data_IF_787835301476
#
_entry.id   IF_787835301476
#
_cell.length_a   1.000
_cell.length_b   1.000
_cell.length_c   1.000
_cell.angle_alpha   90.00
_cell.angle_beta   90.00
_cell.angle_gamma   90.00
#
_symmetry.space_group_name_H-M   'P 1'
#
loop_
_entity.id
_entity.type
_entity.pdbx_description
1 polymer ?
#
# COMPACT_ATOMS: atom_id res chain seq x y z
N UNK A 1 -45.06 4.92 -9.02
CA UNK A 1 -45.66 5.09 -7.55
C UNK A 1 -46.28 4.00 -6.89
N UNK A 2 -45.95 3.36 -5.87
CA UNK A 2 -46.70 2.74 -4.90
C UNK A 2 -46.27 1.52 -5.15
N UNK A 3 -46.01 0.98 -3.83
CA UNK A 3 -45.38 0.81 -2.82
C UNK A 3 -45.26 -0.79 -2.43
N UNK A 4 -44.72 -1.22 -1.83
CA UNK A 4 -44.48 -2.59 -1.02
C UNK A 4 -45.47 -2.35 0.55
N UNK A 5 -46.22 -3.05 1.22
CA UNK A 5 -46.73 -3.10 1.81
C UNK A 5 -47.25 -4.26 2.99
N UNK A 6 -46.43 -4.72 3.64
CA UNK A 6 -46.26 -5.53 4.73
C UNK A 6 -47.19 -6.44 5.22
N UNK A 7 -47.50 -7.84 5.29
CA UNK A 7 -48.46 -8.27 5.85
C UNK A 7 -47.80 -8.96 7.48
N UNK A 8 -48.04 -8.25 8.47
CA UNK A 8 -47.80 -8.48 9.72
C UNK A 8 -48.71 -10.54 9.67
N UNK A 9 -48.62 -11.29 10.48
CA UNK A 9 -49.29 -12.17 11.22
C UNK A 9 -48.23 -13.47 11.80
N UNK A 10 -48.84 -12.42 13.52
CA UNK A 10 -48.47 -13.70 14.81
C UNK A 10 -49.28 -15.00 14.55
N UNK A 11 -48.55 -15.83 16.06
CA UNK A 11 -49.77 -16.54 16.64
C UNK A 11 -48.60 -17.65 16.17
N UNK A 12 -48.10 -18.50 16.84
CA UNK A 12 -48.42 -19.28 18.54
C UNK A 12 -47.23 -19.43 19.03
N UNK A 13 -46.64 -19.40 20.26
CA UNK A 13 -46.16 -20.34 21.49
C UNK A 13 -46.49 -20.58 22.99
N UNK A 14 -46.85 -20.88 23.35
CA UNK A 14 -47.30 -20.62 25.38
C UNK A 14 -46.28 -20.64 25.95
N UNK A 15 -46.63 -19.75 27.05
CA UNK A 15 -45.39 -19.69 28.32
C UNK A 15 -46.52 -19.92 29.19
N UNK A 16 -46.68 -21.19 30.35
CA UNK A 16 -47.22 -21.32 31.19
C UNK A 16 -47.04 -21.18 32.15
N UNK A 17 -47.75 -20.47 33.73
CA UNK A 17 -46.89 -19.69 34.85
C UNK A 17 -47.25 -20.79 35.89
N UNK A 18 -46.09 -21.56 36.15
CA UNK A 18 -47.07 -22.02 37.67
C UNK A 18 -46.16 -20.92 38.45
N UNK A 19 -47.15 -21.02 39.55
CA UNK A 19 -47.29 -20.66 41.11
C UNK A 19 -46.89 -21.51 42.22
N UNK A 20 -45.87 -20.88 42.75
CA UNK A 20 -46.15 -21.75 44.53
C UNK A 20 -44.65 -22.20 44.60
N UNK A 21 -43.89 -21.60 45.31
CA UNK A 21 -42.42 -22.27 46.46
C UNK A 21 -42.25 -20.66 47.71
N UNK A 22 -41.93 -21.13 48.55
CA UNK A 22 -42.00 -20.55 49.65
C UNK A 22 -40.48 -19.81 49.97
N UNK A 23 -40.74 -18.59 50.62
CA UNK A 23 -39.61 -17.80 50.70
C UNK A 23 -38.65 -17.29 52.01
N UNK A 24 -37.72 -18.74 52.03
CA UNK A 24 -37.21 -18.85 53.41
C UNK A 24 -35.22 -19.70 52.90
N UNK A 25 -35.14 -19.86 51.88
CA UNK A 25 -33.73 -20.65 51.35
C UNK A 25 -32.93 -19.71 50.63
N UNK A 26 -32.46 -18.23 50.90
CA UNK A 26 -31.14 -17.47 51.04
C UNK A 26 -29.86 -17.11 52.03
N UNK A 27 -29.34 -18.42 52.31
CA UNK A 27 -28.14 -18.29 53.03
C UNK A 27 -27.74 -19.75 52.88
N UNK A 28 -26.15 -20.14 52.22
CA UNK A 28 -25.17 -19.24 51.89
C UNK A 28 -23.86 -20.15 50.84
N UNK A 29 -23.75 -19.52 49.79
CA UNK A 29 -22.47 -20.35 48.82
C UNK A 29 -22.19 -19.09 48.39
N UNK A 30 -21.11 -18.20 48.91
CA UNK A 30 -20.23 -17.28 48.59
C UNK A 30 -19.32 -17.96 48.28
N UNK A 31 -18.71 -17.37 46.79
CA UNK A 31 -17.60 -17.29 46.49
C UNK A 31 -17.19 -17.52 44.85
N UNK A 32 -18.47 -16.60 44.12
CA UNK A 32 -18.45 -16.49 43.07
C UNK A 32 -17.21 -15.70 42.44
N UNK A 33 -15.99 -15.80 42.14
CA UNK A 33 -14.84 -14.75 41.42
C UNK A 33 -15.10 -14.09 40.86
N UNK A 34 -14.95 -12.68 40.69
CA UNK A 34 -15.65 -11.73 39.56
C UNK A 34 -14.85 -12.60 37.90
N UNK A 35 -16.08 -13.45 37.15
CA UNK A 35 -15.37 -13.54 35.65
C UNK A 35 -15.06 -12.24 35.50
N UNK A 36 -13.89 -11.94 34.61
CA UNK A 36 -14.06 -10.58 33.82
C UNK A 36 -14.59 -10.38 32.93
N UNK A 37 -15.22 -9.00 33.52
CA UNK A 37 -16.39 -8.44 32.67
C UNK A 37 -15.71 -8.42 30.97
N UNK A 38 -16.41 -9.24 29.64
CA UNK A 38 -15.86 -8.31 28.44
C UNK A 38 -16.03 -7.33 28.00
N UNK A 39 -17.20 -6.57 28.44
CA UNK A 39 -17.31 -5.20 28.23
C UNK A 39 -16.53 -4.49 28.18
N UNK A 40 -15.40 -4.72 28.88
CA UNK A 40 -14.16 -3.78 29.62
C UNK A 40 -12.63 -3.56 28.42
N UNK A 41 -12.99 -4.82 27.35
CA UNK A 41 -11.90 -5.13 25.82
C UNK A 41 -12.16 -4.16 25.14
N UNK A 42 -11.85 -2.49 25.18
CA UNK A 42 -11.80 -1.56 24.27
C UNK A 42 -12.13 -1.49 22.72
N UNK A 43 -13.31 -2.11 22.12
CA UNK A 43 -13.49 -2.18 21.16
C UNK A 43 -14.05 -0.98 20.50
N UNK A 44 -14.63 0.26 21.20
CA UNK A 44 -15.24 1.17 20.62
C UNK A 44 -14.21 2.34 20.13
N UNK A 45 -13.07 2.53 21.50
CA UNK A 45 -12.17 3.64 20.22
C UNK A 45 -11.40 3.49 19.72
N UNK A 46 -10.91 1.70 19.45
CA UNK A 46 -9.91 1.73 18.03
C UNK A 46 -11.40 1.98 16.45
N UNK A 47 -12.70 1.23 17.02
CA UNK A 47 -13.38 1.60 15.70
C UNK A 47 -14.01 3.14 15.72
N UNK A 48 -13.61 4.04 16.54
CA UNK A 48 -13.66 5.01 16.28
C UNK A 48 -12.79 5.85 15.57
N UNK A 49 -11.58 5.47 15.99
CA UNK A 49 -10.32 6.00 15.06
C UNK A 49 -10.38 5.58 14.15
N UNK A 50 -10.53 4.11 13.82
CA UNK A 50 -10.31 3.81 12.44
C UNK A 50 -11.94 4.45 11.41
N UNK A 51 -12.64 4.51 11.92
CA UNK A 51 -14.03 5.82 10.89
C UNK A 51 -13.52 6.87 10.81
N UNK A 52 -12.65 7.61 11.55
CA UNK A 52 -12.29 9.12 11.69
C UNK A 52 -10.92 8.71 10.75
N UNK A 53 -9.88 7.75 10.74
CA UNK A 53 -8.93 7.80 9.57
C UNK A 53 -9.23 7.29 8.53
N UNK A 54 -10.07 6.26 7.90
CA UNK A 54 -10.57 6.20 6.95
C UNK A 54 -11.71 6.56 6.03
N UNK A 55 -12.49 7.72 7.01
CA UNK A 55 -13.54 8.54 6.77
C UNK A 55 -13.15 10.06 6.51
N UNK A 56 -13.23 10.90 7.77
CA UNK A 56 -13.21 12.11 7.49
C UNK A 56 -11.57 12.34 7.02
N UNK A 57 -10.72 11.77 7.69
CA UNK A 57 -9.13 12.04 7.30
C UNK A 57 -8.31 11.13 6.56
N UNK A 58 -9.48 10.50 5.41
CA UNK A 58 -8.67 9.60 4.72
C UNK A 58 -7.15 10.43 4.05
N UNK A 59 -7.59 11.66 3.54
CA UNK A 59 -6.48 12.35 2.37
C UNK A 59 -4.94 12.29 3.77
N UNK A 60 -5.70 12.88 4.76
CA UNK A 60 -4.02 12.69 5.90
C UNK A 60 -3.45 11.46 5.86
N UNK A 61 -4.27 10.40 6.30
CA UNK A 61 -4.29 8.94 6.68
C UNK A 61 -2.99 8.64 5.23
N UNK A 62 -3.66 8.85 4.38
CA UNK A 62 -3.11 8.22 2.88
C UNK A 62 -1.33 8.76 2.69
N UNK A 63 -1.61 10.29 3.01
CA UNK A 63 -0.60 10.85 2.85
C UNK A 63 0.37 10.96 4.02
N UNK A 64 0.47 10.61 5.21
CA UNK A 64 1.25 10.26 5.97
C UNK A 64 1.96 8.79 6.07
N UNK A 65 0.90 7.51 5.38
CA UNK A 65 1.17 6.62 5.40
C UNK A 65 1.83 6.56 4.47
N UNK A 66 1.85 6.74 3.18
CA UNK A 66 2.83 7.19 1.94
C UNK A 66 3.88 7.16 2.18
N UNK A 67 4.13 8.49 3.29
CA UNK A 67 5.82 9.30 3.78
C UNK A 67 6.15 7.93 4.78
N UNK A 68 5.67 7.61 5.45
CA UNK A 68 6.09 6.43 6.56
C UNK A 68 6.81 5.10 5.50
N UNK A 69 5.61 4.63 4.74
CA UNK A 69 6.10 3.73 3.24
C UNK A 69 7.20 3.84 3.21
N UNK A 70 7.68 4.96 1.99
CA UNK A 70 9.08 5.52 1.40
C UNK A 70 9.58 5.72 2.73
N UNK A 71 9.88 5.97 3.73
CA UNK A 71 10.73 6.12 4.59
C UNK A 71 11.31 4.71 5.08
N UNK A 72 10.66 4.24 5.41
CA UNK A 72 10.97 2.37 5.52
C UNK A 72 11.50 1.94 4.67
N UNK A 73 10.92 2.00 3.65
CA UNK A 73 11.29 1.47 2.14
C UNK A 73 13.10 1.38 2.15
N UNK A 74 13.43 3.28 2.03
CA UNK A 74 14.65 3.73 2.13
C UNK A 74 15.46 2.70 2.56
N UNK A 75 15.14 2.86 4.07
CA UNK A 75 15.71 2.42 4.95
C UNK A 75 16.19 1.22 4.51
N UNK A 76 15.43 0.15 4.25
CA UNK A 76 15.47 -1.01 3.81
C UNK A 76 16.40 -0.93 2.82
N UNK A 77 16.38 -0.34 1.91
CA UNK A 77 17.03 -0.26 0.35
C UNK A 77 18.69 0.15 0.19
N UNK A 78 18.92 1.34 1.62
CA UNK A 78 20.20 1.62 1.60
C UNK A 78 20.81 0.25 2.73
N UNK A 79 19.89 -0.58 3.92
CA UNK A 79 20.59 -1.95 4.37
C UNK A 79 20.97 -3.11 3.35
N UNK A 80 20.19 -2.74 2.20
CA UNK A 80 20.71 -3.85 0.68
C UNK A 80 22.22 -3.78 0.61
N UNK A 81 22.06 -1.91 0.11
CA UNK A 81 23.42 -1.59 -0.43
C UNK A 81 24.56 -1.32 0.51
N UNK A 82 24.02 -1.51 1.85
CA UNK A 82 25.32 -2.04 3.02
C UNK A 82 25.65 -3.56 2.78
N UNK A 83 24.94 -4.23 2.40
CA UNK A 83 25.04 -5.75 2.55
C UNK A 83 25.57 -5.95 1.33
N UNK A 84 25.41 -5.69 0.38
CA UNK A 84 25.89 -5.86 -1.11
C UNK A 84 27.33 -5.28 -1.10
N UNK A 85 27.43 -4.38 -0.58
CA UNK A 85 29.32 -3.66 -1.09
C UNK A 85 30.16 -4.14 -0.36
N UNK A 86 29.75 -5.26 0.73
CA UNK A 86 30.68 -5.44 2.07
C UNK A 86 31.01 -3.96 2.65
N UNK A 87 30.38 -3.27 3.00
CA UNK A 87 30.97 -1.68 3.30
C UNK A 87 30.96 -1.59 4.80
N UNK A 88 32.14 -2.29 5.75
CA UNK A 88 31.69 -1.58 7.28
C UNK A 88 31.20 0.04 7.23
N UNK A 89 30.16 0.31 7.61
CA UNK A 89 29.76 1.69 7.46
C UNK A 89 31.06 2.24 8.39
N UNK A 90 31.44 3.49 7.57
CA UNK A 90 32.33 4.40 8.14
C UNK A 90 31.17 5.64 8.69
N UNK A 91 30.25 5.46 8.13
CA UNK A 91 29.02 6.46 7.90
C UNK A 91 27.94 6.06 8.70
N UNK A 92 27.56 5.06 8.69
CA UNK A 92 25.72 4.84 8.88
C UNK A 92 24.85 4.95 7.49
N UNK A 93 23.36 5.11 8.39
CA UNK A 93 22.36 5.56 7.36
C UNK A 93 22.74 7.28 6.73
N UNK A 94 21.98 7.12 5.41
CA UNK A 94 22.28 8.63 5.09
C UNK A 94 20.72 9.29 5.59
N UNK A 95 20.57 9.67 6.43
CA UNK A 95 19.68 10.75 6.95
C UNK A 95 18.96 11.73 6.25
N UNK A 96 19.48 12.49 5.19
CA UNK A 96 19.01 13.30 4.09
C UNK A 96 18.26 12.57 3.16
N UNK A 97 18.76 11.31 2.23
CA UNK A 97 18.11 10.62 1.56
C UNK A 97 16.63 10.16 2.25
N UNK A 98 16.79 9.60 3.12
CA UNK A 98 15.48 8.83 4.08
C UNK A 98 14.65 10.53 4.29
N UNK A 99 15.14 11.80 4.55
CA UNK A 99 13.87 12.42 4.90
C UNK A 99 13.76 13.06 3.45
N UNK A 100 14.20 12.86 2.21
CA UNK A 100 14.06 13.36 1.22
C UNK A 100 12.70 12.34 0.41
N UNK A 101 13.44 11.05 0.24
CA UNK A 101 12.29 9.70 0.38
C UNK A 101 11.03 9.67 1.07
N UNK A 102 11.11 10.40 2.14
CA UNK A 102 10.07 10.76 2.90
C UNK A 102 8.89 11.64 2.19
N UNK A 103 9.68 12.75 2.14
CA UNK A 103 8.89 13.87 1.30
C UNK A 103 8.34 13.33 0.34
N UNK A 104 8.86 12.77 -0.61
CA UNK A 104 8.27 11.76 -2.07
C UNK A 104 7.22 11.08 -1.60
N UNK A 105 7.05 10.73 -0.63
CA UNK A 105 6.13 9.72 -0.22
C UNK A 105 4.98 10.15 -0.11
N UNK A 106 5.04 11.64 1.01
CA UNK A 106 4.08 12.68 1.65
C UNK A 106 3.42 13.33 0.32
N UNK A 107 4.25 13.62 -1.42
CA UNK A 107 4.18 14.61 -1.78
C UNK A 107 2.95 12.96 -2.88
N UNK A 108 2.99 12.46 -2.60
CA UNK A 108 2.58 11.33 -3.73
C UNK A 108 1.12 11.02 -2.85
N UNK A 109 0.98 11.17 -1.70
CA UNK A 109 -0.39 10.79 -0.87
C UNK A 109 -1.46 11.49 -1.62
N UNK A 110 -1.64 12.78 -1.77
CA UNK A 110 -2.77 13.81 -1.94
C UNK A 110 -2.56 13.09 -3.30
N UNK A 111 -2.10 12.99 -4.42
CA UNK A 111 -2.01 12.39 -6.03
C UNK A 111 -3.02 10.97 -6.08
N UNK A 112 -2.25 10.00 -5.49
CA UNK A 112 -2.75 9.29 -5.17
C UNK A 112 -4.40 9.02 -4.29
N UNK A 113 -4.81 9.74 -4.07
CA UNK A 113 -5.98 10.24 -3.61
C UNK A 113 -6.98 10.63 -4.19
N UNK A 114 -6.81 11.62 -4.51
CA UNK A 114 -7.50 12.12 -6.13
C UNK A 114 -7.37 11.54 -6.89
N UNK A 115 -6.32 10.87 -7.35
CA UNK A 115 -6.56 9.64 -9.09
C UNK A 115 -7.62 8.71 -8.83
N UNK A 116 -6.94 7.97 -7.32
CA UNK A 116 -8.02 6.87 -7.22
C UNK A 116 -9.39 7.63 -7.09
N UNK A 117 -9.59 8.61 -6.19
CA UNK A 117 -11.17 9.40 -5.95
C UNK A 117 -11.83 9.38 -7.11
N UNK A 118 -10.57 9.81 -8.56
CA UNK A 118 -11.51 10.17 -10.10
C UNK A 118 -11.46 8.84 -10.71
N UNK A 119 -11.31 7.74 -10.43
CA UNK A 119 -11.35 6.76 -11.22
C UNK A 119 -12.35 5.93 -10.58
N UNK A 120 -12.98 6.10 -9.45
CA UNK A 120 -13.94 5.92 -8.59
C UNK A 120 -15.17 6.24 -9.37
N UNK A 121 -15.22 7.95 -9.24
CA UNK A 121 -16.29 8.36 -9.83
C UNK A 121 -16.46 7.93 -11.58
N UNK A 122 -15.31 7.62 -12.12
CA UNK A 122 -15.71 7.22 -13.40
C UNK A 122 -16.06 6.15 -13.65
N UNK A 123 -15.96 4.76 -12.82
CA UNK A 123 -16.00 3.49 -12.73
C UNK A 123 -16.64 3.04 -11.59
N UNK A 124 -18.00 3.58 -11.27
CA UNK A 124 -18.62 2.80 -9.99
C UNK A 124 -18.80 1.31 -9.93
N UNK A 125 -18.87 0.95 -9.26
CA UNK A 125 -19.35 -0.66 -8.85
C UNK A 125 -17.74 -1.18 -8.82
N UNK A 126 -18.04 -2.33 -8.44
CA UNK A 126 -17.10 -3.56 -8.18
C UNK A 126 -16.88 -4.88 -9.32
N UNK A 127 -17.72 -4.64 -10.00
CA UNK A 127 -17.89 -5.84 -11.44
C UNK A 127 -16.48 -6.63 -11.92
N UNK A 128 -16.71 -7.53 -12.31
CA UNK A 128 -15.29 -7.85 -12.98
C UNK A 128 -14.57 -7.08 -14.47
N UNK A 129 -15.80 -7.11 -14.80
CA UNK A 129 -15.56 -5.72 -15.96
C UNK A 129 -14.95 -4.57 -15.61
N UNK A 130 -15.49 -4.55 -14.63
CA UNK A 130 -14.92 -2.75 -14.22
C UNK A 130 -14.10 -2.83 -13.34
N UNK A 131 -13.26 -4.40 -12.61
CA UNK A 131 -12.35 -4.39 -12.09
C UNK A 131 -11.34 -4.23 -13.11
N UNK A 132 -11.42 -5.03 -14.52
CA UNK A 132 -9.99 -5.10 -15.64
C UNK A 132 -10.50 -3.80 -16.33
N UNK A 133 -11.13 -2.82 -16.30
CA UNK A 133 -11.48 -1.58 -16.85
C UNK A 133 -10.49 -0.37 -15.85
N UNK A 134 -10.57 -0.56 -14.65
CA UNK A 134 -9.89 0.53 -13.12
C UNK A 134 -8.10 -0.32 -13.46
N UNK A 135 -8.06 -1.50 -13.68
CA UNK A 135 -6.63 -2.42 -13.43
C UNK A 135 -5.88 -1.42 -15.06
N UNK A 136 -6.96 -1.51 -16.25
CA UNK A 136 -6.52 -0.80 -17.38
C UNK A 136 -6.03 0.66 -17.10
N UNK A 137 -7.34 1.53 -16.90
CA UNK A 137 -6.75 2.85 -16.53
C UNK A 137 -5.45 2.99 -15.74
N UNK A 138 -5.21 2.32 -14.29
CA UNK A 138 -4.24 2.30 -13.30
C UNK A 138 -3.49 1.91 -14.17
N UNK A 139 -3.11 0.76 -15.08
CA UNK A 139 -1.66 0.83 -16.12
C UNK A 139 -1.14 1.65 -16.71
N UNK A 140 -2.17 2.00 -17.32
CA UNK A 140 -1.58 3.20 -18.76
C UNK A 140 -2.34 4.21 -18.50
N UNK A 141 -2.53 5.12 -17.40
CA UNK A 141 -2.73 6.23 -17.23
C UNK A 141 -2.21 6.99 -15.48
N UNK A 142 -2.49 6.45 -14.56
CA UNK A 142 -2.25 6.67 -13.25
C UNK A 142 -0.42 6.14 -13.29
N UNK A 143 -0.33 4.58 -13.67
CA UNK A 143 0.84 4.63 -13.23
C UNK A 143 1.99 5.43 -14.28
N UNK A 144 1.94 5.79 -15.30
CA UNK A 144 3.14 6.59 -15.81
C UNK A 144 3.05 7.92 -15.23
N UNK A 145 2.10 8.58 -14.61
CA UNK A 145 1.79 9.85 -13.96
C UNK A 145 2.90 9.58 -12.74
N UNK A 146 2.77 8.67 -11.79
CA UNK A 146 3.23 8.13 -10.64
C UNK A 146 4.80 8.63 -10.71
N UNK A 147 5.30 7.12 -11.55
CA UNK A 147 6.36 7.31 -12.39
C UNK A 147 6.90 8.78 -12.67
N UNK A 148 6.70 9.44 -13.01
CA UNK A 148 6.92 10.45 -13.36
C UNK A 148 6.94 11.34 -12.37
N UNK A 149 6.65 11.82 -11.64
CA UNK A 149 5.95 12.73 -10.02
C UNK A 149 7.27 11.86 -9.46
N UNK A 150 7.57 10.55 -8.81
CA UNK A 150 8.11 9.86 -8.05
C UNK A 150 9.63 10.24 -8.49
N UNK A 151 10.17 10.06 -10.03
CA UNK A 151 11.49 10.59 -10.52
C UNK A 151 11.83 12.13 -10.18
N UNK A 152 10.32 13.01 -10.46
CA UNK A 152 10.83 14.61 -10.74
C UNK A 152 11.04 14.81 -8.94
N UNK A 153 10.01 14.58 -8.22
CA UNK A 153 10.18 15.17 -6.80
C UNK A 153 11.09 14.39 -6.01
N UNK A 154 11.78 12.98 -6.39
CA UNK A 154 12.95 13.05 -5.85
C UNK A 154 14.01 13.42 -6.17
N UNK A 155 14.64 13.48 -7.42
CA UNK A 155 15.12 14.77 -8.13
C UNK A 155 15.81 15.77 -7.71
N UNK A 156 14.51 16.49 -7.58
CA UNK A 156 14.49 17.69 -7.58
C UNK A 156 15.08 18.38 -6.11
N UNK A 157 14.46 17.12 -4.82
CA UNK A 157 14.52 17.10 -3.66
C UNK A 157 16.07 16.97 -2.76
N UNK A 158 16.95 16.18 -3.93
CA UNK A 158 18.30 15.89 -3.82
C UNK A 158 18.70 16.97 -4.71
N UNK A 159 18.17 18.01 -5.02
CA UNK A 159 19.12 19.31 -5.43
C UNK A 159 19.82 18.99 -6.87
N UNK A 160 18.39 18.05 -7.91
CA UNK A 160 19.06 17.83 -9.14
C UNK A 160 18.46 18.78 -10.03
N UNK A 161 18.77 19.38 -11.18
CA UNK A 161 18.57 20.16 -11.89
C UNK A 161 17.47 19.43 -12.73
N UNK A 162 16.49 20.11 -13.56
CA UNK A 162 15.38 19.76 -14.16
C UNK A 162 15.68 18.40 -15.30
N UNK A 163 16.99 18.89 -16.01
CA UNK A 163 17.43 18.42 -17.07
C UNK A 163 17.88 17.27 -16.75
N UNK A 164 18.38 17.52 -15.43
CA UNK A 164 19.10 15.82 -14.61
C UNK A 164 17.92 14.67 -14.63
N UNK A 165 16.90 15.57 -13.72
CA UNK A 165 16.03 14.09 -13.28
C UNK A 165 15.27 14.21 -14.99
N UNK A 166 14.99 14.87 -16.36
CA UNK A 166 14.45 14.50 -17.62
C UNK A 166 15.31 13.30 -17.95
N UNK A 167 16.76 12.86 -17.58
CA UNK A 167 18.19 12.27 -18.73
C UNK A 167 17.52 11.24 -17.12
N UNK A 168 17.26 11.33 -16.25
CA UNK A 168 17.33 10.19 -15.18
C UNK A 168 15.76 9.53 -15.82
N UNK A 169 14.77 9.89 -16.20
CA UNK A 169 13.04 9.44 -16.47
C UNK A 169 13.91 8.86 -17.44
N UNK A 170 14.68 9.22 -18.61
CA UNK A 170 14.67 8.73 -20.08
C UNK A 170 15.30 7.05 -19.06
N UNK A 171 16.18 6.81 -18.61
CA UNK A 171 16.94 5.98 -18.43
C UNK A 171 16.63 5.01 -17.43
N UNK A 172 15.42 5.34 -16.54
CA UNK A 172 14.78 4.32 -15.20
C UNK A 172 13.23 4.09 -15.61
N UNK A 173 12.78 5.20 -16.84
CA UNK A 173 11.23 4.65 -16.75
C UNK A 173 10.80 3.59 -16.90
N UNK A 174 11.42 2.95 -18.20
CA UNK A 174 11.14 2.10 -18.52
C UNK A 174 11.41 0.84 -17.66
N UNK A 175 12.41 0.52 -16.77
CA UNK A 175 12.54 -0.17 -16.35
C UNK A 175 11.92 -0.21 -15.10
N UNK A 176 11.16 0.87 -14.26
CA UNK A 176 10.00 1.01 -13.15
C UNK A 176 9.17 0.57 -13.65
N UNK A 177 8.44 0.82 -14.81
CA UNK A 177 7.35 0.99 -15.55
C UNK A 177 7.00 -0.44 -16.21
N UNK A 178 7.90 -1.68 -16.55
CA UNK A 178 7.87 -2.88 -16.75
C UNK A 178 7.79 -3.71 -15.61
N UNK A 179 8.96 -2.96 -14.74
CA UNK A 179 8.37 -3.97 -13.41
C UNK A 179 7.30 -3.57 -12.41
N UNK A 180 6.74 -2.37 -12.54
CA UNK A 180 4.90 -2.17 -12.11
C UNK A 180 3.78 -2.90 -13.29
N UNK A 181 4.45 -3.69 -14.40
CA UNK A 181 3.39 -3.87 -14.72
C UNK A 181 3.73 -5.64 -14.61
N UNK A 182 5.07 -6.30 -13.63
CA UNK A 182 5.25 -7.60 -13.48
C UNK A 182 4.74 -7.53 -12.09
N UNK A 183 4.53 -6.57 -11.30
CA UNK A 183 3.97 -6.64 -9.77
C UNK A 183 2.37 -6.43 -9.83
N UNK A 184 1.84 -5.74 -10.25
CA UNK A 184 0.71 -4.83 -9.76
C UNK A 184 -0.42 -5.98 -10.19
N UNK A 185 -0.64 -6.12 -11.47
CA UNK A 185 -1.60 -7.14 -12.26
C UNK A 185 -2.14 -8.03 -12.09
N UNK A 186 -0.38 -8.95 -11.51
CA UNK A 186 -0.59 -10.19 -11.17
C UNK A 186 -1.05 -10.06 -9.31
N UNK A 187 -0.60 -9.21 -8.40
CA UNK A 187 -0.75 -8.57 -7.15
C UNK A 187 -2.07 -8.35 -7.37
N UNK A 188 -2.89 -7.92 -7.74
CA UNK A 188 -4.51 -7.67 -8.11
C UNK A 188 -5.16 -8.77 -8.31
N UNK A 189 -4.34 -9.68 -9.24
CA UNK A 189 -5.48 -10.69 -9.44
C UNK A 189 -5.81 -11.34 -8.34
N UNK A 190 -4.33 -11.80 -7.84
CA UNK A 190 -3.99 -12.43 -6.54
C UNK A 190 -5.32 -11.78 -5.07
N UNK A 191 -5.31 -10.48 -4.75
CA UNK A 191 -5.76 -10.09 -3.90
C UNK A 191 -7.53 -9.62 -3.97
N UNK A 192 -8.26 -10.18 -5.58
CA UNK A 192 -9.37 -10.11 -5.74
C UNK A 192 -9.86 -11.07 -5.87
N UNK A 193 -8.98 -12.39 -6.70
CA UNK A 193 -9.66 -13.52 -6.68
C UNK A 193 -9.37 -14.40 -5.57
N UNK A 194 -8.12 -14.62 -5.27
CA UNK A 194 -7.48 -15.33 -4.02
C UNK A 194 -8.19 -15.21 -2.94
N UNK A 195 -7.42 -13.85 -2.08
CA UNK A 195 -7.55 -13.91 -0.62
C UNK A 195 -9.02 -13.34 -0.13
N UNK A 196 -9.12 -13.90 0.61
CA UNK A 196 -10.31 -13.39 1.67
C UNK A 196 -10.29 -11.66 1.68
N UNK A 197 -11.71 -10.58 1.60
CA UNK A 197 -11.63 -9.86 2.06
C UNK A 197 -10.51 -8.60 3.51
N UNK A 198 -11.06 -10.20 4.69
CA UNK A 198 -9.87 -9.94 5.67
C UNK A 198 -8.26 -9.63 5.07
N UNK A 199 -7.86 -10.27 4.98
CA UNK A 199 -6.27 -10.96 4.22
C UNK A 199 -5.60 -9.51 3.62
N UNK A 200 -6.68 -8.94 2.18
CA UNK A 200 -6.21 -8.13 1.32
C UNK A 200 -5.63 -7.11 1.46
N UNK A 201 -5.98 -5.92 2.48
CA UNK A 201 -5.19 -4.70 3.15
C UNK A 201 -3.55 -5.17 3.43
N UNK A 202 -3.52 -6.26 4.20
CA UNK A 202 -1.88 -7.00 4.97
C UNK A 202 -1.39 -6.73 3.68
N UNK A 203 -1.73 -7.90 2.78
CA UNK A 203 -1.41 -8.47 0.99
C UNK A 203 -0.81 -6.97 0.68
N UNK A 204 -1.27 -6.14 0.21
CA UNK A 204 -1.81 -5.08 -0.65
C UNK A 204 -0.25 -4.02 0.35
N UNK A 205 -0.72 -4.01 1.48
CA UNK A 205 0.57 -3.02 1.90
C UNK A 205 1.85 -3.84 2.27
N UNK A 206 2.20 -4.96 2.16
CA UNK A 206 3.13 -5.62 2.52
C UNK A 206 4.16 -6.19 0.37
N UNK A 207 3.00 -5.78 -0.40
CA UNK A 207 3.79 -5.81 -1.65
C UNK A 207 3.89 -4.24 -1.85
N UNK A 208 3.26 -3.30 -1.14
CA UNK A 208 4.08 -1.73 -1.33
C UNK A 208 5.51 -1.80 -0.57
N UNK A 209 5.12 -2.56 0.51
CA UNK A 209 6.57 -1.81 0.61
C UNK A 209 7.50 -2.38 0.33
N UNK A 210 7.56 -3.51 -0.34
CA UNK A 210 8.99 -4.20 -1.45
C UNK A 210 8.79 -3.53 -2.52
N UNK A 211 7.90 -3.20 -2.78
CA UNK A 211 7.87 -2.28 -4.44
C UNK A 211 8.36 -0.88 -4.12
N UNK A 212 8.10 -0.02 -3.10
CA UNK A 212 9.05 0.85 -2.10
C UNK A 212 10.76 0.55 -2.32
N UNK A 213 10.74 -0.12 -1.60
CA UNK A 213 12.34 -0.82 -1.49
C UNK A 213 12.69 -1.25 -2.87
N UNK A 214 12.51 -1.40 -3.47
CA UNK A 214 12.97 -1.65 -4.86
C UNK A 214 12.53 -0.07 -5.58
N UNK A 215 12.05 0.96 -5.62
CA UNK A 215 11.75 2.15 -5.89
C UNK A 215 12.91 2.95 -5.62
N UNK A 216 13.21 2.63 -4.09
CA UNK A 216 14.35 3.41 -3.20
C UNK A 216 15.69 2.62 -3.83
N UNK A 217 15.88 1.33 -4.18
CA UNK A 217 17.24 0.94 -4.74
C UNK A 217 17.14 1.00 -5.97
N UNK A 218 16.57 1.32 -6.90
CA UNK A 218 16.52 1.79 -8.18
C UNK A 218 16.59 3.55 -8.89
N UNK A 219 16.10 4.04 -7.68
CA UNK A 219 16.48 5.36 -7.65
C UNK A 219 18.16 5.69 -7.55
N UNK A 220 18.60 4.83 -6.51
CA UNK A 220 19.69 5.24 -6.26
C UNK A 220 21.41 4.59 -6.49
N UNK A 221 20.70 3.27 -7.37
CA UNK A 221 21.64 2.70 -7.87
C UNK A 221 21.26 1.68 -9.56
N UNK A 222 22.10 2.88 -10.57
CA UNK A 222 22.17 2.27 -11.77
C UNK A 222 22.77 0.65 -12.30
N UNK A 223 22.72 -0.16 -11.74
CA UNK A 223 23.35 -1.04 -11.74
C UNK A 223 22.65 -2.46 -12.17
N UNK A 224 21.25 -1.88 -11.08
CA UNK A 224 19.94 -3.06 -11.63
C UNK A 224 19.40 -2.67 -13.10
N UNK A 225 19.18 -0.93 -13.22
CA UNK A 225 18.63 -0.59 -14.78
C UNK A 225 20.12 -1.15 -15.74
N UNK A 226 21.07 -1.41 -15.59
CA UNK A 226 21.82 -1.52 -16.46
C UNK A 226 22.06 -2.83 -16.60
N UNK A 227 21.65 -3.69 -15.72
CA UNK A 227 21.43 -5.69 -16.08
C UNK A 227 19.89 -5.87 -16.68
N UNK A 228 19.14 -5.37 -16.65
CA UNK A 228 17.75 -4.90 -17.12
C UNK A 228 17.80 -4.76 -18.78
N UNK A 229 18.70 -3.54 -19.03
CA UNK A 229 18.84 -3.03 -20.29
C UNK A 229 20.13 -3.53 -20.92
N UNK A 230 21.07 -3.77 -20.25
CA UNK A 230 22.41 -4.41 -21.20
C UNK A 230 22.36 -5.97 -21.19
N UNK A 231 21.71 -6.49 -20.32
CA UNK A 231 21.61 -7.71 -20.63
C UNK A 231 20.75 -8.42 -22.51
N UNK A 232 19.57 -6.95 -22.45
CA UNK A 232 19.12 -7.29 -23.83
C UNK A 232 19.99 -6.45 -25.13
N UNK A 233 21.27 -6.29 -24.76
CA UNK A 233 21.98 -5.68 -25.95
C UNK A 233 23.10 -6.06 -25.76
N UNK A 234 23.59 -7.40 -25.03
CA UNK A 234 25.00 -7.88 -24.87
C UNK A 234 25.76 -8.73 -25.90
N UNK A 235 25.44 -7.70 -27.08
CA UNK A 235 26.16 -8.04 -28.23
C UNK A 235 26.61 -6.79 -29.16
N UNK A 236 26.81 -5.46 -28.38
CA UNK A 236 27.44 -4.30 -29.04
C UNK A 236 28.53 -3.73 -28.24
N UNK A 237 28.69 -4.61 -27.26
CA UNK A 237 30.05 -3.95 -26.27
C UNK A 237 31.28 -4.31 -26.78
N UNK A 238 31.26 -5.09 -27.28
CA UNK A 238 32.76 -5.95 -27.74
C UNK A 238 33.58 -5.50 -28.89
N UNK A 239 32.98 -4.66 -29.90
CA UNK A 239 33.39 -3.79 -30.61
C UNK A 239 34.09 -2.82 -30.64
N UNK A 240 33.86 -1.98 -29.46
CA UNK A 240 34.58 -0.82 -28.94
C UNK A 240 36.02 -0.70 -28.21
N UNK A 241 36.27 -2.30 -28.03
CA UNK A 241 37.33 -2.61 -27.79
C UNK A 241 38.73 -2.82 -28.44
N UNK A 242 38.48 -3.75 -29.50
CA UNK A 242 39.25 -3.49 -30.77
C UNK A 242 39.90 -2.42 -31.43
N UNK A 243 38.72 -1.88 -31.61
CA UNK A 243 39.64 -0.67 -32.73
C UNK A 243 40.65 0.34 -32.00
N UNK A 244 40.97 0.13 -30.68
CA UNK A 244 41.72 1.01 -29.90
C UNK A 244 43.33 0.34 -29.90
N UNK A 245 43.18 -0.41 -30.13
CA UNK A 245 44.36 -1.33 -30.68
C UNK A 245 45.27 -1.77 -31.48
N UNK A 246 44.72 -1.40 -33.09
CA UNK A 246 45.27 -1.28 -34.38
C UNK A 246 45.34 0.04 -34.85
#
# INVERSE_FOLDING_TARGET
MLSRTVVCRSFFYGQQRCRGQAPWLRVAFSSKAPSPDPSKLEPSTVRRIWRLMFGRYLLVTNTVSSGVLMMLGDIAAQEIEMRRDHAVPSTGYDWRRVFNMTLVGISQGPLHHYLYKWMDVLLPGASVRTVFKKIGIDQFVISPIFIITYLYSAGLLEGASFTTCTDEIKNKYWTIYMADWLVWPPTQFINFYLLSPKYRVLYINGITMLYNVFLCYIKHNDDLVSLITGGAGGDAGEKKKTAKDS
#
